data_IF_146413441558
#
_entry.id   IF_146413441558
#
_cell.length_a   1.000
_cell.length_b   1.000
_cell.length_c   1.000
_cell.angle_alpha   90.00
_cell.angle_beta   90.00
_cell.angle_gamma   90.00
#
_symmetry.space_group_name_H-M   'P 1'
#
loop_
_entity.id
_entity.type
_entity.pdbx_description
1 polymer ?
#
# COMPACT_ATOMS: atom_id res chain seq x y z
N UNK A 1 -11.73 19.91 18.28
CA UNK A 1 -11.09 21.00 16.87
C UNK A 1 -12.15 20.68 16.18
N UNK A 2 -13.19 19.95 15.64
CA UNK A 2 -14.02 19.91 14.42
C UNK A 2 -13.34 19.71 13.13
N UNK A 3 -11.93 19.49 13.28
CA UNK A 3 -11.36 18.69 12.35
C UNK A 3 -11.94 17.48 11.71
N UNK A 4 -11.91 17.24 10.55
CA UNK A 4 -11.96 15.66 10.24
C UNK A 4 -11.35 14.90 10.07
N UNK A 5 -11.11 13.32 10.54
CA UNK A 5 -10.07 12.83 10.72
C UNK A 5 -10.28 11.77 9.50
N UNK A 6 -9.39 11.24 8.98
CA UNK A 6 -9.18 9.63 7.72
C UNK A 6 -9.58 8.96 9.04
N UNK A 7 -9.81 7.90 9.00
CA UNK A 7 -9.73 6.64 9.79
C UNK A 7 -8.82 5.76 9.01
N UNK A 8 -9.50 5.73 8.01
CA UNK A 8 -8.57 4.53 6.43
C UNK A 8 -8.29 5.72 5.23
N UNK A 9 -6.99 5.61 5.38
CA UNK A 9 -6.68 6.22 4.05
C UNK A 9 -7.23 5.56 2.36
N UNK A 10 -7.41 6.60 1.48
CA UNK A 10 -7.93 6.44 0.04
C UNK A 10 -7.14 5.33 -0.12
N UNK A 11 -8.02 4.01 -0.71
CA UNK A 11 -7.50 3.01 -1.40
C UNK A 11 -8.64 2.91 -2.58
N UNK A 12 -8.05 1.45 -3.21
CA UNK A 12 -8.81 0.80 -4.56
C UNK A 12 -9.68 -0.48 -4.03
N UNK A 13 -10.99 0.04 -4.63
CA UNK A 13 -11.81 -1.77 -4.21
C UNK A 13 -11.44 -2.36 -5.27
N UNK A 14 -11.14 -3.98 -4.75
CA UNK A 14 -10.77 -5.00 -6.18
C UNK A 14 -11.48 -6.02 -5.44
N UNK A 15 -12.51 -6.42 -6.45
CA UNK A 15 -13.05 -7.72 -6.54
C UNK A 15 -14.45 -6.95 -5.18
N UNK A 16 -14.69 -5.93 -5.11
CA UNK A 16 -15.78 -5.66 -3.66
C UNK A 16 -14.75 -5.53 -2.67
N UNK A 17 -14.01 -5.95 -2.34
CA UNK A 17 -13.33 -5.20 -1.07
C UNK A 17 -11.96 -4.35 -1.08
N UNK A 18 -12.21 -3.44 0.28
CA UNK A 18 -10.68 -2.51 0.26
C UNK A 18 -9.73 -3.34 0.05
N UNK A 19 -8.88 -2.77 -1.11
CA UNK A 19 -7.69 -3.03 -0.88
C UNK A 19 -6.21 -2.78 -0.16
N UNK A 20 -5.27 -2.42 0.66
CA UNK A 20 -4.24 -1.81 0.91
C UNK A 20 -2.96 -1.86 -0.41
N UNK A 21 -2.68 -0.86 -0.11
CA UNK A 21 -1.11 -0.55 -1.04
C UNK A 21 -0.19 -0.80 -0.12
N UNK A 22 0.82 -2.23 -0.55
CA UNK A 22 2.09 -2.59 0.16
C UNK A 22 3.20 -2.29 -0.57
N UNK A 23 4.31 -1.71 0.07
CA UNK A 23 5.44 -1.40 -0.64
C UNK A 23 6.46 -2.84 -0.40
N UNK A 24 6.90 -3.81 -1.48
CA UNK A 24 7.76 -5.08 -1.27
C UNK A 24 9.54 -4.63 -1.33
N UNK A 25 9.79 -2.96 -1.52
CA UNK A 25 10.94 -2.27 -2.16
C UNK A 25 11.08 -2.10 -3.45
N UNK A 26 10.73 -3.44 -4.05
CA UNK A 26 11.28 -3.39 -5.86
C UNK A 26 9.59 -3.52 -6.36
N UNK A 27 8.59 -3.53 -5.67
CA UNK A 27 7.24 -3.60 -6.35
C UNK A 27 6.32 -3.12 -5.13
N UNK A 28 4.84 -2.32 -5.67
CA UNK A 28 4.25 -2.52 -4.85
C UNK A 28 2.89 -3.16 -5.35
N UNK A 29 2.11 -4.04 -4.62
CA UNK A 29 0.81 -4.57 -4.40
C UNK A 29 -0.03 -4.06 -4.08
N UNK A 30 -0.95 -4.85 -4.46
CA UNK A 30 -2.47 -4.34 -3.81
C UNK A 30 -3.07 -5.30 -2.86
N UNK A 31 -3.06 -5.28 -1.55
CA UNK A 31 -3.77 -6.93 -0.82
C UNK A 31 -4.92 -6.88 0.06
N UNK A 32 -5.82 -7.73 -0.51
CA UNK A 32 -7.27 -7.32 -0.15
C UNK A 32 -7.38 -8.07 1.01
N UNK A 33 -8.25 -7.71 1.69
CA UNK A 33 -8.87 -9.01 3.47
C UNK A 33 -8.53 -10.46 3.32
N UNK A 34 -9.37 -10.57 2.30
CA UNK A 34 -9.17 -12.04 1.85
C UNK A 34 -7.85 -12.77 1.25
N UNK A 35 -6.75 -12.10 1.13
CA UNK A 35 -5.47 -12.44 1.06
C UNK A 35 -5.03 -12.56 -0.39
N UNK A 36 -6.04 -11.45 -1.17
CA UNK A 36 -5.43 -11.61 -2.37
C UNK A 36 -4.55 -10.69 -2.80
N UNK A 37 -3.24 -11.30 -3.80
CA UNK A 37 -2.28 -9.78 -3.46
C UNK A 37 -2.03 -9.97 -5.75
N UNK A 38 -2.01 -8.41 -5.77
CA UNK A 38 -2.14 -8.11 -7.12
C UNK A 38 -0.82 -7.19 -7.68
N UNK A 39 -0.11 -6.80 -8.38
CA UNK A 39 1.03 -5.96 -8.78
C UNK A 39 -0.03 -4.67 -8.93
N UNK A 40 0.60 -3.18 -8.38
CA UNK A 40 0.11 -2.22 -8.78
C UNK A 40 0.45 -1.73 -9.86
N UNK A 41 -0.08 -1.30 -10.57
CA UNK A 41 0.00 -0.32 -11.96
C UNK A 41 0.44 0.87 -11.53
N UNK A 42 1.24 1.44 -12.41
CA UNK A 42 1.84 2.97 -12.34
C UNK A 42 0.26 4.19 -12.13
N UNK A 43 -1.00 3.79 -13.66
CA UNK A 43 -2.19 4.15 -13.28
C UNK A 43 -2.70 4.01 -12.26
N UNK A 44 -2.64 3.14 -11.66
CA UNK A 44 -3.50 2.95 -10.41
C UNK A 44 -2.86 3.99 -9.21
N UNK A 45 -1.05 3.87 -9.06
CA UNK A 45 -0.95 4.51 -8.13
C UNK A 45 -1.05 6.14 -8.13
N UNK A 46 -0.97 6.79 -9.75
CA UNK A 46 -1.17 8.02 -10.26
C UNK A 46 -2.93 8.23 -9.58
N UNK A 47 -3.88 7.98 -10.16
CA UNK A 47 -5.15 7.89 -9.56
C UNK A 47 -5.12 8.38 -8.16
N UNK A 48 -4.59 6.89 -7.48
CA UNK A 48 -4.47 7.17 -6.52
C UNK A 48 -4.05 7.97 -5.16
N UNK A 49 -2.87 8.72 -5.97
CA UNK A 49 -2.13 10.02 -5.13
C UNK A 49 -3.29 11.27 -5.40
N UNK A 50 -4.24 11.71 -6.99
CA UNK A 50 -4.45 12.74 -7.56
C UNK A 50 -6.09 12.45 -6.60
N UNK A 51 -6.40 11.21 -6.39
CA UNK A 51 -8.09 11.42 -5.32
C UNK A 51 -7.36 11.43 -3.84
N UNK A 52 -6.56 11.24 -3.54
CA UNK A 52 -6.20 11.40 -1.89
C UNK A 52 -5.83 13.10 -1.75
N UNK A 53 -5.27 13.81 -2.66
CA UNK A 53 -4.98 14.82 -2.78
C UNK A 53 -5.96 15.85 -2.60
N UNK A 54 -6.59 15.78 -4.01
CA UNK A 54 -8.13 16.14 -3.76
C UNK A 54 -9.09 15.41 -2.71
N UNK A 55 -9.28 15.05 -1.90
CA UNK A 55 -9.83 14.43 -0.99
C UNK A 55 -9.50 15.32 0.03
N UNK A 56 -8.03 15.54 0.83
CA UNK A 56 -7.44 15.90 1.68
C UNK A 56 -7.97 17.24 1.82
N UNK A 57 -7.32 18.64 0.20
CA UNK A 57 -7.94 19.52 -0.25
C UNK A 57 -9.35 19.55 -0.08
N UNK A 58 -10.93 19.19 0.22
CA UNK A 58 -12.13 19.24 -0.01
C UNK A 58 -12.24 19.03 1.27
N UNK A 59 -11.89 18.57 2.32
CA UNK A 59 -12.15 18.02 3.82
C UNK A 59 -11.03 18.81 4.17
N UNK A 60 -10.46 19.83 4.25
CA UNK A 60 -9.64 20.70 4.70
C UNK A 60 -8.60 20.35 5.41
N UNK A 61 -8.23 19.15 5.36
CA UNK A 61 -7.50 18.12 6.18
C UNK A 61 -6.05 18.84 5.95
N UNK A 62 -4.55 19.15 6.89
CA UNK A 62 -3.73 19.36 6.55
C UNK A 62 -2.75 18.29 5.72
N UNK A 63 -2.42 18.88 4.87
CA UNK A 63 -1.71 17.84 4.17
C UNK A 63 -0.10 18.08 4.52
N UNK A 64 0.41 17.37 4.88
CA UNK A 64 2.38 17.33 5.70
C UNK A 64 3.30 17.26 3.82
N UNK A 65 3.95 17.62 3.78
CA UNK A 65 4.78 17.73 2.74
C UNK A 65 5.29 16.11 2.77
N UNK A 66 5.81 15.63 3.47
CA UNK A 66 6.01 13.71 3.82
C UNK A 66 5.06 12.85 3.26
N UNK A 67 3.26 13.16 3.89
CA UNK A 67 2.42 12.87 3.76
C UNK A 67 2.09 12.74 1.67
N UNK A 68 2.37 13.89 1.27
CA UNK A 68 2.34 14.52 0.17
C UNK A 68 3.65 13.81 -1.07
N UNK A 69 4.54 13.56 -0.74
CA UNK A 69 5.27 13.39 -1.90
C UNK A 69 6.04 11.82 -2.81
N UNK A 70 5.22 11.38 -2.09
CA UNK A 70 4.89 9.85 -3.04
C UNK A 70 5.37 8.99 -2.27
N UNK A 71 4.53 7.81 -2.32
CA UNK A 71 4.84 6.53 -1.82
C UNK A 71 4.13 5.66 -0.16
N UNK A 72 3.10 7.07 0.31
CA UNK A 72 2.12 6.45 1.61
C UNK A 72 1.58 5.04 1.33
N UNK A 73 2.52 4.03 0.92
CA UNK A 73 2.39 2.70 0.99
C UNK A 73 1.64 2.88 2.61
N UNK A 74 0.40 2.04 2.69
CA UNK A 74 -0.63 1.52 3.99
C UNK A 74 0.40 0.48 4.38
N UNK A 75 1.44 -0.23 4.07
CA UNK A 75 2.21 -1.04 4.94
C UNK A 75 3.20 -1.17 4.18
N UNK A 76 4.35 -0.78 4.39
CA UNK A 76 5.99 -0.80 3.89
C UNK A 76 6.94 -2.03 4.48
N UNK A 77 7.14 -2.90 3.92
CA UNK A 77 8.11 -3.84 4.60
C UNK A 77 9.20 -3.19 3.92
N UNK A 78 9.91 -3.26 4.37
CA UNK A 78 11.49 -3.16 3.72
C UNK A 78 11.98 -4.62 4.00
N UNK A 79 12.39 -4.83 2.63
CA UNK A 79 12.99 -6.28 2.98
C UNK A 79 14.49 -6.06 3.37
N UNK A 80 15.10 -5.57 4.86
CA UNK A 80 16.79 -5.47 5.00
C UNK A 80 16.87 -6.64 4.69
N UNK A 81 17.58 -6.76 3.76
CA UNK A 81 19.01 -7.84 3.49
C UNK A 81 18.79 -9.27 4.79
N UNK A 82 17.85 -10.07 4.60
CA UNK A 82 18.21 -11.30 5.47
C UNK A 82 19.24 -12.17 4.64
N UNK A 83 20.16 -11.82 5.23
CA UNK A 83 21.32 -12.57 4.62
C UNK A 83 22.60 -12.24 4.65
N UNK A 84 22.94 -10.86 5.57
CA UNK A 84 24.22 -11.02 6.66
C UNK A 84 24.66 -12.40 7.21
N UNK A 85 25.83 -12.66 7.30
CA UNK A 85 26.30 -14.05 8.30
C UNK A 85 25.10 -14.04 9.00
N UNK A 86 23.82 -14.98 9.68
CA UNK A 86 23.02 -14.93 10.45
C UNK A 86 21.89 -15.04 10.02
N UNK A 87 21.68 -14.61 8.76
CA UNK A 87 19.75 -13.84 8.83
C UNK A 87 19.18 -15.24 7.68
N UNK A 88 18.55 -15.46 8.25
CA UNK A 88 17.36 -16.36 6.87
C UNK A 88 15.79 -15.81 7.01
N UNK A 89 15.44 -15.58 5.61
CA UNK A 89 13.80 -14.86 5.19
C UNK A 89 13.01 -14.74 5.64
N UNK A 90 11.82 -14.22 6.49
CA UNK A 90 10.49 -14.87 6.87
C UNK A 90 9.81 -15.61 5.84
N UNK A 91 9.18 -16.78 6.61
CA UNK A 91 8.60 -17.41 5.27
C UNK A 91 7.27 -16.75 4.63
N UNK A 92 6.47 -15.52 4.94
CA UNK A 92 5.91 -14.92 4.77
C UNK A 92 6.47 -13.87 3.89
N UNK A 93 7.32 -13.62 3.24
CA UNK A 93 7.81 -12.97 2.15
C UNK A 93 7.63 -14.09 1.24
N UNK A 94 7.11 -13.80 -0.38
CA UNK A 94 6.98 -14.75 -1.65
C UNK A 94 5.53 -14.56 -1.97
N UNK A 95 5.51 -14.76 -3.35
CA UNK A 95 4.13 -15.46 -3.38
C UNK A 95 4.19 -17.27 -3.25
N UNK A 96 2.90 -17.28 -2.83
CA UNK A 96 3.00 -18.51 -2.30
C UNK A 96 2.60 -19.16 -3.60
N UNK A 97 3.08 -20.72 -3.62
CA UNK A 97 2.82 -21.01 -5.13
C UNK A 97 1.54 -21.58 -5.19
N UNK A 98 0.81 -21.73 -6.36
CA UNK A 98 -0.91 -22.35 -6.24
C UNK A 98 -0.38 -23.57 -6.57
N UNK A 99 -0.63 -24.32 -5.44
CA UNK A 99 -0.67 -26.22 -6.26
C UNK A 99 -1.81 -26.31 -7.37
N UNK A 100 -1.60 -26.76 -8.07
CA UNK A 100 -2.13 -26.87 -9.54
C UNK A 100 -1.78 -26.45 -10.98
N UNK A 101 -1.08 -27.46 -11.91
CA UNK A 101 -1.20 -28.63 -12.44
C UNK A 101 0.00 -29.29 -12.87
#
# INVERSE_FOLDING_TARGET
DGHYQLTILPTILLGGLFARLWDAGYQKFLITDDGRKVPAHAEQLVHMRKFNEELRTALGVPTYYNEALGSTCQVTTYDRVAGRPGDVPDRSVGVKPTEGH
#
